data_IF_155331030475
#
_entry.id   IF_155331030475
#
_cell.length_a   1.000
_cell.length_b   1.000
_cell.length_c   1.000
_cell.angle_alpha   90.00
_cell.angle_beta   90.00
_cell.angle_gamma   90.00
#
_symmetry.space_group_name_H-M   'P 1'
#
loop_
_entity.id
_entity.type
_entity.pdbx_description
1 polymer ?
#
# COMPACT_ATOMS: atom_id res chain seq x y z
N UNK A 1 -7.89 17.21 -40.95
CA UNK A 1 -7.77 16.36 -40.16
C UNK A 1 -7.71 15.97 -38.90
N UNK A 2 -6.53 16.79 -38.28
CA UNK A 2 -6.07 17.11 -37.03
C UNK A 2 -7.47 17.84 -35.97
N UNK A 3 -7.93 18.86 -36.61
CA UNK A 3 -9.25 19.58 -35.76
C UNK A 3 -10.16 18.68 -35.80
N UNK A 4 -10.72 17.58 -36.73
CA UNK A 4 -11.70 16.60 -35.99
C UNK A 4 -11.47 15.30 -35.26
N UNK A 5 -10.21 14.96 -35.41
CA UNK A 5 -9.37 14.25 -34.37
C UNK A 5 -9.67 14.76 -32.54
N UNK A 6 -9.24 16.59 -32.75
CA UNK A 6 -9.65 16.92 -31.58
C UNK A 6 -10.67 16.94 -30.93
N UNK A 7 -11.83 17.44 -32.11
CA UNK A 7 -13.34 17.78 -31.56
C UNK A 7 -13.72 15.80 -31.13
N UNK A 8 -13.59 14.88 -31.85
CA UNK A 8 -13.68 13.45 -31.40
C UNK A 8 -13.23 12.91 -29.83
N UNK A 9 -11.84 13.33 -29.72
CA UNK A 9 -10.92 13.09 -28.10
C UNK A 9 -11.87 14.05 -27.47
N UNK A 10 -11.86 15.58 -27.66
CA UNK A 10 -12.80 16.13 -26.73
C UNK A 10 -14.40 15.77 -26.34
N UNK A 11 -14.68 15.34 -27.20
CA UNK A 11 -16.31 14.57 -27.23
C UNK A 11 -15.95 13.43 -26.31
N UNK A 12 -15.56 11.99 -26.44
CA UNK A 12 -14.95 11.28 -25.68
C UNK A 12 -14.57 11.62 -24.58
N UNK A 13 -13.81 12.53 -23.68
CA UNK A 13 -13.44 13.40 -22.69
C UNK A 13 -14.67 14.13 -22.04
N UNK A 14 -15.17 14.55 -22.68
CA UNK A 14 -16.42 15.32 -21.94
C UNK A 14 -17.86 14.73 -21.76
N UNK A 15 -18.01 13.57 -22.71
CA UNK A 15 -19.11 13.03 -22.39
C UNK A 15 -19.37 11.98 -21.48
N UNK A 16 -17.87 11.59 -20.73
CA UNK A 16 -17.66 10.76 -19.37
C UNK A 16 -16.90 11.60 -18.50
N UNK A 17 -17.34 12.39 -17.99
CA UNK A 17 -17.45 13.20 -16.82
C UNK A 17 -15.98 13.33 -16.63
N UNK A 18 -15.22 14.35 -16.66
CA UNK A 18 -14.27 15.62 -16.67
C UNK A 18 -13.10 15.01 -15.60
N UNK A 19 -12.19 13.64 -16.23
CA UNK A 19 -11.24 13.28 -15.23
C UNK A 19 -10.09 14.23 -15.14
N UNK A 20 -10.36 15.42 -14.69
CA UNK A 20 -9.56 16.69 -14.03
C UNK A 20 -9.44 16.40 -12.74
N UNK A 21 -7.91 16.12 -12.36
CA UNK A 21 -7.51 16.00 -11.10
C UNK A 21 -7.34 16.83 -9.83
N UNK A 22 -7.51 16.72 -8.80
CA UNK A 22 -8.07 17.50 -7.80
C UNK A 22 -7.05 17.89 -7.01
N UNK A 23 -6.56 19.24 -7.45
CA UNK A 23 -5.38 19.54 -6.05
C UNK A 23 -5.48 19.95 -4.96
N UNK A 24 -6.87 20.26 -4.72
CA UNK A 24 -7.35 20.45 -3.34
C UNK A 24 -6.91 19.08 -2.54
N UNK A 25 -7.46 18.26 -2.74
CA UNK A 25 -7.79 16.79 -2.33
C UNK A 25 -6.07 16.01 -2.32
N UNK A 26 -5.08 16.48 -3.41
CA UNK A 26 -3.72 16.30 -3.23
C UNK A 26 -2.99 16.84 -2.09
N UNK A 27 -3.54 18.26 -2.01
CA UNK A 27 -2.51 18.94 -0.98
C UNK A 27 -3.03 18.16 0.34
N UNK A 28 -3.99 17.56 0.72
CA UNK A 28 -4.78 17.87 1.76
C UNK A 28 -3.97 15.87 2.43
N UNK A 29 -3.98 15.36 1.22
CA UNK A 29 -3.36 13.86 1.34
C UNK A 29 -1.74 14.10 1.31
N UNK A 30 -1.41 15.12 0.95
CA UNK A 30 0.48 15.27 1.03
C UNK A 30 0.63 15.41 2.59
N UNK A 31 -0.11 16.69 3.30
CA UNK A 31 -0.20 16.98 4.61
C UNK A 31 -0.64 15.69 5.08
N UNK A 32 -1.15 14.63 5.22
CA UNK A 32 -1.46 13.80 5.82
C UNK A 32 -0.52 12.54 5.89
N UNK A 33 0.42 12.41 5.01
CA UNK A 33 1.64 11.28 4.55
C UNK A 33 3.00 11.99 5.30
N UNK A 34 3.01 13.14 5.58
CA UNK A 34 4.16 13.60 6.51
C UNK A 34 4.25 12.80 7.54
N UNK A 35 2.86 12.25 7.90
CA UNK A 35 3.14 11.74 9.43
C UNK A 35 3.07 10.08 9.42
N UNK A 36 3.32 9.73 8.63
CA UNK A 36 3.65 7.87 8.76
C UNK A 36 4.67 6.91 7.28
N UNK A 37 5.40 6.41 7.72
CA UNK A 37 5.96 5.53 6.65
C UNK A 37 6.24 3.86 6.60
N UNK A 38 6.23 3.83 5.49
CA UNK A 38 6.96 1.80 5.23
C UNK A 38 6.33 0.73 4.95
N UNK A 39 7.02 -0.03 3.88
CA UNK A 39 7.58 -1.57 3.82
C UNK A 39 6.02 -2.23 2.21
N UNK A 40 6.86 -2.71 1.96
CA UNK A 40 6.27 -3.83 0.59
C UNK A 40 5.97 -5.10 0.59
N UNK A 41 5.30 -5.69 -0.58
CA UNK A 41 4.95 -6.83 -0.40
C UNK A 41 4.48 -7.21 -2.11
N UNK A 42 4.88 -8.78 -2.71
CA UNK A 42 3.75 -8.88 -3.89
C UNK A 42 3.11 -10.18 -3.45
N UNK A 43 1.78 -10.25 -4.74
CA UNK A 43 1.41 -11.02 -5.12
C UNK A 43 0.63 -11.30 -6.24
N UNK A 44 0.51 -12.69 -6.57
CA UNK A 44 0.44 -13.00 -7.78
C UNK A 44 -0.93 -13.24 -8.72
N UNK A 45 -1.55 -12.09 -9.38
CA UNK A 45 -2.85 -11.97 -10.59
C UNK A 45 -2.68 -11.70 -12.05
N UNK A 46 -3.19 -12.50 -12.62
CA UNK A 46 -3.59 -12.57 -14.51
C UNK A 46 -2.96 -10.73 -14.76
N UNK A 47 -3.04 -9.60 -13.69
CA UNK A 47 -3.33 -8.41 -14.15
C UNK A 47 -1.72 -7.90 -14.68
N UNK A 48 -1.74 -7.47 -15.49
CA UNK A 48 -0.56 -7.02 -15.87
C UNK A 48 0.13 -5.77 -14.91
N UNK A 49 1.32 -6.27 -14.86
CA UNK A 49 2.15 -5.49 -13.68
C UNK A 49 3.45 -4.42 -13.95
N UNK A 50 2.88 -3.25 -14.46
CA UNK A 50 4.50 -2.47 -14.21
C UNK A 50 5.76 -2.98 -13.44
N UNK A 51 6.81 -2.92 -13.30
CA UNK A 51 7.68 -3.30 -12.57
C UNK A 51 8.92 -2.70 -13.11
N UNK A 52 9.55 -1.37 -12.05
CA UNK A 52 10.62 -0.69 -13.19
C UNK A 52 11.53 -1.23 -13.17
N UNK A 53 12.45 -1.65 -14.28
CA UNK A 53 13.67 -2.34 -14.33
C UNK A 53 14.82 -1.02 -14.16
N UNK A 54 16.25 -1.37 -14.35
CA UNK A 54 17.05 -0.62 -13.57
C UNK A 54 17.58 0.53 -15.01
N UNK A 55 17.60 1.20 -15.05
CA UNK A 55 17.95 1.98 -16.14
C UNK A 55 16.60 3.14 -16.04
N UNK A 56 16.55 3.86 -17.26
CA UNK A 56 15.76 4.55 -17.32
C UNK A 56 14.40 4.25 -18.69
N UNK A 57 13.29 4.84 -18.05
CA UNK A 57 11.82 4.39 -18.62
C UNK A 57 11.17 5.87 -18.49
N UNK A 58 10.21 5.40 -19.35
CA UNK A 58 9.34 6.43 -19.30
C UNK A 58 7.87 6.28 -19.62
N UNK A 59 6.82 6.42 -18.71
CA UNK A 59 5.59 6.32 -18.29
C UNK A 59 5.04 7.45 -18.65
N UNK A 60 3.50 7.13 -18.40
CA UNK A 60 2.25 7.84 -18.66
C UNK A 60 1.37 7.51 -17.66
N UNK A 61 0.88 8.06 -16.88
CA UNK A 61 -0.09 8.10 -16.24
C UNK A 61 -1.31 8.45 -16.74
N UNK A 62 -2.74 7.00 -16.35
CA UNK A 62 -3.08 7.61 -16.91
C UNK A 62 -4.43 7.81 -16.00
N UNK A 63 -5.64 8.89 -16.29
CA UNK A 63 -6.83 8.82 -15.58
C UNK A 63 -7.23 7.63 -15.29
N UNK A 64 -7.30 7.19 -13.71
CA UNK A 64 -7.80 6.50 -13.24
C UNK A 64 -9.28 6.35 -12.67
N UNK A 65 -9.92 5.29 -13.45
CA UNK A 65 -11.20 5.02 -13.71
C UNK A 65 -12.38 4.60 -12.28
N UNK A 66 -11.19 4.45 -11.55
CA UNK A 66 -11.71 4.25 -9.87
C UNK A 66 -11.77 5.26 -8.62
N UNK A 67 -10.96 6.09 -9.47
CA UNK A 67 -11.01 7.32 -8.65
C UNK A 67 -10.47 8.56 -9.14
N UNK A 68 -11.74 9.20 -9.18
CA UNK A 68 -11.89 10.76 -10.39
C UNK A 68 -11.20 11.97 -9.43
N UNK A 69 -10.89 12.06 -8.39
CA UNK A 69 -10.07 12.84 -8.00
C UNK A 69 -8.62 12.81 -7.87
N UNK A 70 -7.85 11.87 -8.20
CA UNK A 70 -6.51 11.07 -8.41
C UNK A 70 -6.24 9.77 -9.25
N UNK A 71 -5.05 10.22 -9.88
CA UNK A 71 -5.02 8.52 -10.27
C UNK A 71 -4.72 7.58 -9.53
N UNK A 72 -4.34 7.89 -8.12
CA UNK A 72 -4.19 6.59 -7.32
C UNK A 72 -4.66 5.75 -6.22
N UNK A 73 -4.97 4.52 -6.41
CA UNK A 73 -5.83 3.98 -5.34
C UNK A 73 -4.44 3.59 -3.82
N UNK A 74 -4.88 3.63 -2.74
CA UNK A 74 -3.87 3.09 -1.55
C UNK A 74 -4.51 2.03 -1.53
N UNK A 75 -3.69 0.80 -1.12
CA UNK A 75 -4.14 0.08 -0.16
C UNK A 75 -3.51 -0.29 1.01
N UNK A 76 -3.70 -0.90 2.11
CA UNK A 76 -3.18 -1.02 3.46
C UNK A 76 -3.27 -2.63 3.61
N UNK A 77 -1.44 -3.34 3.81
CA UNK A 77 -1.58 -4.08 3.64
C UNK A 77 -0.67 -4.52 5.53
N UNK A 78 -0.54 -5.81 6.05
CA UNK A 78 -0.09 -6.47 7.02
C UNK A 78 0.93 -7.19 6.71
N UNK A 79 2.17 -7.38 7.35
CA UNK A 79 3.29 -8.10 6.68
C UNK A 79 3.95 -9.00 7.79
N UNK A 80 3.70 -10.53 8.16
CA UNK A 80 4.55 -11.22 8.99
C UNK A 80 3.40 -11.56 10.14
N UNK A 81 2.16 -11.61 10.35
CA UNK A 81 1.48 -11.65 11.25
C UNK A 81 1.05 -12.95 11.25
N UNK A 82 1.10 -13.78 12.70
CA UNK A 82 0.73 -15.23 12.42
C UNK A 82 1.99 -15.95 11.32
N UNK A 83 1.30 -17.00 10.42
CA UNK A 83 1.51 -18.09 10.01
C UNK A 83 1.48 -17.11 8.36
N UNK A 84 0.89 -16.43 7.97
CA UNK A 84 0.52 -15.54 6.66
C UNK A 84 1.46 -14.31 6.79
N UNK A 85 1.95 -14.21 5.08
CA UNK A 85 3.29 -13.64 4.81
C UNK A 85 2.73 -12.04 4.50
N UNK A 86 1.71 -12.42 4.11
CA UNK A 86 1.12 -10.54 3.84
C UNK A 86 -0.77 -10.58 3.75
N UNK A 87 -1.24 -9.98 4.54
CA UNK A 87 -3.07 -9.62 4.59
C UNK A 87 -3.71 -8.52 4.13
N UNK A 88 -4.02 -8.35 3.49
CA UNK A 88 -4.78 -6.17 2.89
C UNK A 88 -6.04 -6.55 4.15
N UNK A 89 -5.51 -5.36 4.88
CA UNK A 89 -6.69 -5.17 5.45
C UNK A 89 -8.15 -4.68 5.52
N UNK A 90 -9.00 -5.30 5.67
CA UNK A 90 -10.53 -5.15 5.53
C UNK A 90 -10.68 -3.77 5.77
N UNK A 91 -9.80 -2.73 6.31
CA UNK A 91 -10.65 -1.52 5.89
C UNK A 91 -9.97 -0.91 4.36
N UNK A 92 -9.46 -1.70 3.50
CA UNK A 92 -9.49 -1.38 1.94
C UNK A 92 -10.90 -1.15 1.44
N UNK A 93 -12.11 -2.16 2.32
CA UNK A 93 -13.01 -2.43 1.82
C UNK A 93 -14.49 -1.88 2.42
N UNK A 94 -13.62 -1.06 3.78
CA UNK A 94 -14.35 -0.38 5.03
C UNK A 94 -15.37 -1.22 6.04
N UNK A 95 -14.79 -2.41 6.06
CA UNK A 95 -15.04 -3.30 6.83
C UNK A 95 -13.92 -3.08 7.83
N UNK A 96 -14.29 -4.39 9.45
CA UNK A 96 -13.48 -3.96 10.65
C UNK A 96 -12.16 -4.76 10.75
N UNK A 97 -11.58 -4.18 10.99
CA UNK A 97 -9.98 -4.86 11.21
C UNK A 97 -9.50 -5.20 12.50
N UNK A 98 -9.66 -6.66 12.40
CA UNK A 98 -9.32 -6.73 14.52
C UNK A 98 -7.79 -6.15 14.82
N UNK A 99 -7.04 -6.60 13.50
CA UNK A 99 -5.53 -6.01 13.52
C UNK A 99 -5.42 -4.29 14.42
N UNK A 100 -6.41 -3.38 13.61
CA UNK A 100 -6.39 -2.27 13.83
C UNK A 100 -6.91 -2.11 15.43
N UNK A 101 -7.95 -2.47 15.44
CA UNK A 101 -8.86 -2.55 16.61
C UNK A 101 -7.99 -3.06 17.90
N UNK A 102 -7.44 -4.02 17.32
CA UNK A 102 -6.23 -4.05 18.62
C UNK A 102 -4.86 -3.65 19.04
N UNK A 103 -4.45 -3.22 18.13
CA UNK A 103 -3.00 -1.77 17.90
C UNK A 103 -4.19 -0.55 18.67
N UNK A 104 -5.31 0.04 18.21
CA UNK A 104 -5.67 1.25 18.83
C UNK A 104 -6.03 0.92 20.41
N UNK A 105 -5.96 -0.27 20.79
CA UNK A 105 -6.42 -0.61 22.19
C UNK A 105 -5.09 -0.52 22.88
N UNK A 106 -4.11 -1.01 22.67
CA UNK A 106 -2.70 -0.86 22.99
C UNK A 106 -2.49 0.26 23.12
N UNK A 107 -2.26 1.26 22.37
CA UNK A 107 -2.29 2.71 22.16
C UNK A 107 -2.88 3.42 23.09
N UNK A 108 -4.49 2.73 23.88
CA UNK A 108 -4.90 3.56 24.77
C UNK A 108 -4.23 3.06 25.97
N UNK A 109 -3.73 2.14 25.72
CA UNK A 109 -2.89 2.01 27.80
C UNK A 109 -1.82 3.18 28.02
N UNK A 110 -1.43 3.50 27.35
CA UNK A 110 -0.60 4.70 27.74
C UNK A 110 1.04 3.73 28.02
N UNK A 111 1.20 2.60 28.00
CA UNK A 111 2.22 1.71 28.44
C UNK A 111 3.08 1.92 26.97
N UNK A 112 4.89 2.05 27.42
CA UNK A 112 5.69 2.30 25.99
C UNK A 112 6.03 1.11 25.41
N UNK A 113 5.66 0.12 26.21
CA UNK A 113 5.84 -1.37 25.25
C UNK A 113 4.48 -1.97 24.79
N UNK A 114 3.07 -1.57 24.87
CA UNK A 114 2.29 -1.99 24.24
C UNK A 114 2.38 -1.09 23.06
N UNK A 115 2.58 0.73 23.49
CA UNK A 115 2.78 1.24 22.03
C UNK A 115 3.86 0.66 21.18
N UNK A 116 5.20 0.52 21.61
CA UNK A 116 5.87 -0.50 20.48
C UNK A 116 5.16 -1.88 19.77
N UNK A 117 4.92 -2.21 20.61
CA UNK A 117 3.93 -3.60 19.66
C UNK A 117 2.23 -2.78 19.05
N UNK A 118 1.76 -2.28 19.23
CA UNK A 118 1.48 -1.42 18.43
C UNK A 118 1.58 -0.75 17.25
N UNK A 119 3.41 -0.37 16.91
CA UNK A 119 3.75 0.26 16.07
C UNK A 119 4.11 -0.72 15.46
N UNK A 120 4.48 -1.82 15.77
CA UNK A 120 4.53 -3.10 14.49
C UNK A 120 3.29 -4.12 14.18
N UNK A 121 1.96 -3.99 14.33
CA UNK A 121 1.10 -4.00 13.41
C UNK A 121 0.34 -2.46 12.74
N UNK A 122 1.39 -1.66 13.06
CA UNK A 122 0.87 -0.20 11.93
C UNK A 122 0.80 -1.31 10.10
N UNK A 123 -0.60 -1.26 9.41
CA UNK A 123 -0.07 -1.68 8.02
C UNK A 123 0.48 -0.65 6.97
N UNK A 124 1.09 -1.19 6.43
CA UNK A 124 2.03 -0.37 5.30
C UNK A 124 0.83 0.02 4.12
N UNK A 125 1.28 0.91 3.77
CA UNK A 125 0.72 1.47 2.74
C UNK A 125 1.60 1.41 1.56
N UNK A 126 0.12 0.96 0.28
CA UNK A 126 0.62 0.58 -0.92
C UNK A 126 0.17 1.09 -2.29
N UNK A 127 0.49 2.17 -3.04
CA UNK A 127 -0.52 2.83 -3.92
C UNK A 127 -0.18 2.16 -5.44
N UNK A 128 -1.21 2.62 -5.93
CA UNK A 128 -1.11 1.59 -7.00
C UNK A 128 -1.92 2.95 -8.23
N UNK A 129 -0.90 2.88 -9.66
CA UNK A 129 -1.13 3.59 -10.21
C UNK A 129 -1.94 3.08 -12.20
N UNK A 130 -2.57 3.36 -12.49
CA UNK A 130 -2.89 2.62 -14.29
C UNK A 130 -1.64 3.41 -15.24
N UNK A 131 -0.68 3.03 -15.86
CA UNK A 131 0.40 3.23 -16.45
C UNK A 131 0.61 2.47 -17.84
N UNK A 132 0.63 3.66 -18.90
CA UNK A 132 1.46 2.94 -20.13
C UNK A 132 2.47 3.27 -20.16
N UNK A 133 3.83 2.59 -20.47
CA UNK A 133 5.05 2.19 -20.87
C UNK A 133 4.86 3.12 -22.11
N UNK A 134 5.67 3.81 -22.81
CA UNK A 134 6.23 4.64 -23.63
C UNK A 134 7.42 3.51 -23.97
N UNK A 135 6.77 3.18 -25.62
CA UNK A 135 7.67 2.49 -26.24
C UNK A 135 7.24 0.59 -26.32
N UNK A 136 6.10 0.77 -25.58
CA UNK A 136 5.30 -0.66 -24.70
C UNK A 136 4.02 -0.58 -25.23
N UNK A 137 3.69 0.32 -25.96
CA UNK A 137 1.64 0.34 -26.00
C UNK A 137 1.32 -0.30 -26.41
N UNK A 138 1.65 -1.39 -26.97
CA UNK A 138 1.07 -2.75 -27.38
C UNK A 138 0.79 -3.49 -26.16
N UNK A 139 1.34 -3.42 -25.17
CA UNK A 139 0.74 -3.85 -23.82
C UNK A 139 -0.36 -3.20 -23.11
N UNK A 140 -0.55 -2.43 -23.24
CA UNK A 140 -1.75 -1.60 -23.13
C UNK A 140 -1.44 -0.69 -21.50
N UNK A 141 -2.41 -0.75 -20.54
CA UNK A 141 -2.18 -0.33 -19.31
C UNK A 141 -1.78 -1.31 -18.79
N UNK A 142 -0.65 -0.71 -17.56
CA UNK A 142 -0.78 -1.86 -16.73
C UNK A 142 -0.93 -1.55 -15.04
N UNK A 143 -0.74 -1.79 -14.31
CA UNK A 143 -0.67 -1.58 -12.78
C UNK A 143 0.24 -1.17 -12.18
N UNK A 144 0.77 0.10 -12.05
CA UNK A 144 2.10 0.30 -11.09
C UNK A 144 2.07 0.11 -9.85
N UNK A 145 2.51 -0.87 -9.05
CA UNK A 145 2.39 -1.08 -7.56
C UNK A 145 3.60 0.04 -6.63
N UNK A 146 3.66 1.19 -6.01
CA UNK A 146 4.36 1.85 -5.77
C UNK A 146 4.59 2.10 -3.78
N UNK A 147 5.85 2.46 -3.47
CA UNK A 147 6.03 3.06 -2.00
C UNK A 147 5.47 4.32 -1.57
N UNK A 148 5.75 4.86 -0.42
CA UNK A 148 5.35 6.17 -0.17
C UNK A 148 6.28 7.13 -0.67
N UNK A 149 7.51 6.87 -0.80
CA UNK A 149 8.65 7.95 -1.38
C UNK A 149 8.19 8.53 -2.65
N UNK A 150 7.43 7.28 -3.78
CA UNK A 150 7.34 7.59 -5.18
C UNK A 150 6.18 8.89 -5.36
N UNK A 151 5.21 8.41 -4.21
CA UNK A 151 4.11 8.69 -3.86
C UNK A 151 3.79 10.20 -3.58
N UNK A 152 4.42 10.27 -2.38
CA UNK A 152 4.87 11.73 -1.75
C UNK A 152 5.89 12.72 -3.53
N UNK A 153 6.32 12.48 -4.02
CA UNK A 153 6.81 12.79 -4.96
C UNK A 153 6.00 13.24 -6.48
N UNK A 154 5.12 12.19 -6.54
CA UNK A 154 3.74 12.56 -7.46
C UNK A 154 3.09 13.49 -7.22
N UNK A 155 3.10 13.30 -5.47
CA UNK A 155 1.36 14.55 -5.16
C UNK A 155 2.18 16.09 -5.20
N UNK A 156 4.16 15.96 -4.75
CA UNK A 156 4.31 17.04 -4.76
C UNK A 156 4.62 17.69 -6.16
N UNK A 157 4.49 16.85 -7.50
CA UNK A 157 4.44 17.01 -8.60
C UNK A 157 3.36 17.61 -9.14
N UNK A 158 1.97 17.06 -8.47
CA UNK A 158 0.78 17.57 -8.73
C UNK A 158 0.44 18.76 -8.34
N UNK A 159 1.22 19.49 -7.05
CA UNK A 159 0.76 20.16 -6.12
C UNK A 159 1.64 21.43 -7.06
N UNK A 160 2.27 21.32 -8.05
CA UNK A 160 3.17 22.05 -8.80
C UNK A 160 2.47 22.63 -9.85
N UNK A 161 1.98 24.00 -9.95
CA UNK A 161 1.64 25.10 -10.61
C UNK A 161 1.84 24.78 -12.28
N UNK A 162 3.48 24.94 -12.29
CA UNK A 162 4.05 24.84 -13.38
C UNK A 162 4.11 23.38 -14.08
N UNK A 163 4.28 22.26 -13.73
CA UNK A 163 3.75 20.94 -14.09
C UNK A 163 2.22 20.92 -14.04
N UNK A 164 1.18 21.27 -13.66
CA UNK A 164 -0.63 20.63 -13.84
C UNK A 164 -0.40 19.91 -14.04
N UNK A 165 -1.64 19.22 -14.50
CA UNK A 165 -2.51 17.86 -14.38
C UNK A 165 -1.57 17.13 -15.71
N UNK A 166 -0.60 16.39 -14.86
CA UNK A 166 0.04 15.18 -15.64
C UNK A 166 -0.60 14.32 -16.39
N UNK A 167 -1.76 14.03 -16.14
CA UNK A 167 -2.46 13.27 -16.13
C UNK A 167 -3.48 13.21 -17.71
N UNK A 168 -3.84 14.88 -17.65
CA UNK A 168 -4.61 14.73 -18.83
C UNK A 168 -4.23 14.40 -20.19
N UNK A 169 -5.61 13.89 -20.93
CA UNK A 169 -5.27 13.18 -21.70
C UNK A 169 -4.82 13.71 -22.85
N UNK A 170 -5.05 15.43 -23.32
CA UNK A 170 -4.39 15.77 -24.35
C UNK A 170 -3.22 16.62 -24.35
N UNK A 171 -2.80 17.03 -23.11
CA UNK A 171 -1.71 18.15 -22.57
C UNK A 171 -1.30 17.77 -21.53
N UNK A 172 -1.45 16.43 -21.26
CA UNK A 172 -0.88 16.09 -19.94
C UNK A 172 0.80 15.62 -20.19
N UNK A 173 1.73 14.93 -18.98
CA UNK A 173 3.09 14.98 -19.27
C UNK A 173 3.26 13.46 -18.93
N UNK A 174 4.66 13.14 -19.71
CA UNK A 174 5.24 11.86 -19.31
C UNK A 174 6.24 11.63 -18.41
N UNK A 175 6.29 11.02 -17.51
CA UNK A 175 6.87 10.37 -16.15
C UNK A 175 8.14 9.82 -16.83
N UNK A 176 8.99 10.54 -16.28
CA UNK A 176 10.54 9.49 -16.44
C UNK A 176 10.98 9.17 -15.24
N UNK A 177 12.02 7.87 -15.33
CA UNK A 177 11.71 6.97 -14.21
C UNK A 177 13.39 6.43 -14.12
N UNK A 178 14.35 6.96 -13.20
CA UNK A 178 15.58 6.76 -13.30
C UNK A 178 15.70 5.33 -12.15
N UNK A 179 16.12 3.97 -12.15
CA UNK A 179 16.16 3.24 -11.63
C UNK A 179 17.80 2.78 -11.25
N UNK A 180 17.98 2.79 -9.92
CA UNK A 180 19.81 2.56 -9.73
C UNK A 180 18.98 0.90 -9.18
N UNK A 181 20.06 0.18 -8.89
CA UNK A 181 20.44 -1.02 -8.19
C UNK A 181 20.78 -1.15 -6.86
N UNK A 182 21.14 -1.82 -6.12
CA UNK A 182 21.25 -2.35 -4.90
C UNK A 182 22.52 -1.57 -4.72
N UNK A 183 23.93 -2.06 -5.71
CA UNK A 183 25.03 -1.47 -6.00
C UNK A 183 25.26 -0.33 -5.52
N UNK A 184 24.21 0.41 -5.89
CA UNK A 184 24.67 2.22 -6.03
C UNK A 184 23.98 2.91 -5.27
N UNK A 185 23.24 2.47 -4.34
CA UNK A 185 22.12 3.11 -3.05
C UNK A 185 23.12 2.59 -1.66
N UNK A 186 23.22 1.23 -1.86
CA UNK A 186 24.07 0.50 -0.73
C UNK A 186 22.55 0.19 0.46
N UNK A 187 21.52 0.25 -0.43
CA UNK A 187 20.19 -0.62 0.13
C UNK A 187 19.80 -2.32 -0.65
N UNK A 188 18.89 -3.14 0.02
CA UNK A 188 18.90 -4.05 -0.13
C UNK A 188 18.05 -4.11 -1.46
N UNK A 189 17.25 -3.26 -2.07
CA UNK A 189 16.51 -2.89 -3.29
C UNK A 189 16.86 -2.17 -4.16
N UNK A 190 16.65 -2.00 -5.39
CA UNK A 190 16.07 -0.89 -6.49
C UNK A 190 15.54 0.53 -5.76
N UNK A 191 16.25 1.16 -6.53
CA UNK A 191 15.68 3.10 -5.95
C UNK A 191 15.38 3.05 -7.08
N UNK A 192 13.74 4.05 -7.13
CA UNK A 192 13.20 4.58 -8.43
C UNK A 192 13.10 6.17 -8.01
N UNK A 193 13.58 6.66 -9.00
CA UNK A 193 13.49 8.41 -8.78
C UNK A 193 12.50 8.76 -10.00
N UNK A 194 11.35 9.62 -9.76
CA UNK A 194 10.63 10.36 -11.10
C UNK A 194 10.56 11.84 -11.45
N UNK A 195 10.87 12.12 -12.48
CA UNK A 195 10.28 13.56 -12.46
C UNK A 195 9.35 13.64 -13.88
N UNK A 196 8.53 14.85 -14.03
CA UNK A 196 8.15 14.94 -15.58
C UNK A 196 8.99 15.61 -16.51
N UNK A 197 8.50 15.04 -17.54
CA UNK A 197 8.80 15.72 -19.00
C UNK A 197 8.35 17.48 -18.89
N UNK A 198 9.62 18.08 -19.37
CA UNK A 198 9.26 19.37 -19.70
C UNK A 198 8.47 19.51 -20.68
N UNK A 199 8.24 18.81 -21.50
CA UNK A 199 6.75 18.75 -22.60
C UNK A 199 5.63 18.31 -22.17
N UNK A 200 4.76 19.16 -22.52
CA UNK A 200 3.06 18.22 -22.73
C UNK A 200 2.98 17.49 -23.90
N UNK A 201 2.04 16.14 -23.57
CA UNK A 201 2.00 15.47 -24.80
C UNK A 201 0.61 14.78 -24.77
N UNK A 202 0.22 14.47 -25.95
CA UNK A 202 -1.48 13.14 -26.20
C UNK A 202 -1.00 12.38 -25.24
N UNK A 203 -2.28 11.49 -24.71
CA UNK A 203 -1.85 9.90 -24.37
C UNK A 203 -1.77 9.35 -25.40
N UNK A 204 -2.28 9.49 -26.26
CA UNK A 204 -2.12 8.95 -27.62
C UNK A 204 -2.75 9.44 -28.97
N UNK A 205 -2.40 9.03 -29.96
CA UNK A 205 -2.80 9.75 -31.45
C UNK A 205 -3.65 8.96 -31.87
N UNK A 206 -3.88 8.19 -31.76
CA UNK A 206 -5.24 6.67 -31.80
C UNK A 206 -6.14 7.22 -30.45
N UNK A 207 -7.70 7.87 -30.70
CA UNK A 207 -8.71 7.73 -30.07
C UNK A 207 -8.85 6.93 -29.43
N UNK A 208 -9.15 5.85 -30.15
CA UNK A 208 -9.60 4.43 -29.95
C UNK A 208 -8.57 3.72 -28.45
N UNK A 209 -7.26 4.00 -28.66
CA UNK A 209 -6.82 3.49 -27.85
C UNK A 209 -6.91 4.39 -26.87
N UNK A 210 -7.02 5.69 -26.48
CA UNK A 210 -7.46 6.26 -25.22
C UNK A 210 -8.84 5.79 -24.54
N UNK A 211 -9.84 5.71 -25.58
CA UNK A 211 -11.36 4.85 -24.98
C UNK A 211 -11.04 3.81 -24.33
N UNK A 212 -9.80 2.91 -25.18
CA UNK A 212 -9.83 1.53 -24.39
C UNK A 212 -8.77 1.96 -23.34
N UNK A 213 -7.60 2.54 -23.27
CA UNK A 213 -7.29 2.74 -21.79
C UNK A 213 -7.65 3.22 -21.01
N UNK A 214 -8.66 4.39 -21.51
CA UNK A 214 -9.66 4.63 -20.21
C UNK A 214 -10.56 3.23 -19.43
N UNK A 215 -10.82 2.69 -20.21
CA UNK A 215 -11.76 1.57 -19.63
C UNK A 215 -11.43 0.58 -19.47
N UNK A 216 -10.09 0.25 -19.81
CA UNK A 216 -9.81 -1.32 -19.40
C UNK A 216 -8.59 -0.73 -18.51
N UNK A 217 -9.24 -0.74 -17.52
CA UNK A 217 -8.63 -0.82 -16.39
C UNK A 217 -8.64 -1.75 -15.09
N UNK A 218 -7.92 -2.27 -14.67
CA UNK A 218 -8.14 -3.06 -13.30
C UNK A 218 -8.24 -2.32 -12.29
N UNK A 219 -9.09 -2.65 -11.27
CA UNK A 219 -9.67 -1.85 -9.51
C UNK A 219 -8.06 -2.83 -9.07
N UNK A 220 -7.57 -2.24 -8.38
CA UNK A 220 -6.51 -2.91 -6.74
C UNK A 220 -7.47 -3.70 -5.92
N UNK A 221 -8.78 -3.21 -5.46
CA UNK A 221 -9.42 -3.75 -4.29
C UNK A 221 -9.65 -5.36 -5.10
N UNK A 222 -9.58 -5.48 -6.21
CA UNK A 222 -10.29 -6.47 -7.02
C UNK A 222 -9.01 -7.57 -6.86
N UNK A 223 -7.98 -7.11 -6.94
CA UNK A 223 -6.38 -8.12 -7.04
C UNK A 223 -6.59 -9.12 -5.41
N UNK A 224 -7.10 -8.56 -4.93
CA UNK A 224 -7.23 -8.72 -3.22
C UNK A 224 -8.56 -9.21 -3.03
N UNK A 225 -9.14 -10.29 -1.79
CA UNK A 225 -9.77 -10.91 -1.21
C UNK A 225 -9.82 -10.59 0.34
N UNK A 226 -10.79 -9.66 0.81
CA UNK A 226 -10.98 -9.58 2.00
C UNK A 226 -10.78 -11.05 2.89
N UNK A 227 -10.10 -11.02 3.77
CA UNK A 227 -9.76 -12.57 4.74
C UNK A 227 -11.09 -12.23 6.05
N UNK A 228 -11.79 -13.15 5.92
CA UNK A 228 -12.97 -13.50 7.17
C UNK A 228 -12.09 -12.37 8.64
N UNK A 229 -13.36 -12.08 9.57
CA UNK A 229 -12.31 -11.52 10.72
C UNK A 229 -11.84 -12.36 11.63
N UNK A 230 -12.76 -13.68 11.73
CA UNK A 230 -11.99 -14.72 12.64
C UNK A 230 -10.90 -14.61 12.12
N UNK A 231 -10.40 -15.00 10.96
CA UNK A 231 -9.61 -15.87 10.42
C UNK A 231 -8.12 -14.42 10.36
N UNK A 232 -8.57 -13.28 10.45
CA UNK A 232 -7.44 -12.59 10.54
C UNK A 232 -7.31 -12.82 12.07
N UNK A 233 -7.99 -12.25 13.10
CA UNK A 233 -8.43 -12.73 14.74
C UNK A 233 -7.31 -14.08 14.69
N UNK A 234 -7.87 -15.25 14.14
CA UNK A 234 -6.34 -16.36 14.54
C UNK A 234 -5.22 -16.17 14.17
N UNK A 235 -4.87 -15.23 12.98
CA UNK A 235 -3.07 -15.16 12.62
C UNK A 235 -3.26 -13.45 13.75
N UNK A 236 -3.51 -13.24 14.34
CA UNK A 236 -3.16 -12.19 15.17
C UNK A 236 -3.06 -13.12 16.69
N UNK A 237 -3.52 -14.16 16.78
CA UNK A 237 -3.53 -14.69 18.29
C UNK A 237 -2.07 -15.57 17.96
N UNK A 238 -1.71 -16.19 16.67
CA UNK A 238 -0.98 -16.66 16.40
C UNK A 238 0.34 -16.13 16.54
N UNK A 239 0.48 -14.76 15.85
CA UNK A 239 1.46 -13.32 16.45
C UNK A 239 1.78 -13.34 17.82
N UNK A 240 0.73 -13.25 18.60
CA UNK A 240 1.09 -12.55 19.92
C UNK A 240 1.63 -14.20 21.43
N UNK A 241 1.06 -15.31 20.60
CA UNK A 241 1.28 -16.22 21.14
C UNK A 241 2.34 -17.48 20.56
N UNK A 242 3.57 -17.35 20.08
CA UNK A 242 4.64 -17.98 19.06
C UNK A 242 4.86 -19.58 19.43
N UNK A 243 4.80 -19.49 20.97
CA UNK A 243 5.24 -21.19 21.25
C UNK A 243 4.13 -21.98 21.36
N UNK A 244 2.89 -21.75 21.15
CA UNK A 244 2.11 -23.10 21.06
C UNK A 244 2.21 -23.89 19.36
N UNK A 245 3.12 -23.47 18.26
CA UNK A 245 3.49 -24.03 17.47
C UNK A 245 4.47 -25.17 17.60
N UNK A 246 5.21 -25.00 18.40
CA UNK A 246 6.43 -25.49 18.21
C UNK A 246 5.69 -27.12 19.09
N UNK A 247 5.14 -27.62 19.74
CA UNK A 247 4.53 -28.52 20.75
C UNK A 247 4.04 -29.75 20.23
N UNK A 248 3.90 -29.59 18.86
CA UNK A 248 3.05 -30.50 17.59
C UNK A 248 3.85 -31.07 16.90
N UNK A 249 5.00 -30.72 16.75
CA UNK A 249 6.32 -31.30 15.90
C UNK A 249 7.44 -32.00 16.63
N UNK A 250 7.84 -31.87 17.94
CA UNK A 250 9.00 -32.31 18.74
C UNK A 250 8.59 -33.65 18.78
N UNK A 251 9.59 -34.31 18.02
CA UNK A 251 9.99 -35.91 18.15
C UNK A 251 11.54 -35.33 18.57
N UNK A 252 12.23 -35.94 19.81
CA UNK A 252 13.30 -35.93 20.00
C UNK A 252 14.33 -36.37 19.16
N UNK A 253 15.75 -36.45 19.49
CA UNK A 253 16.79 -36.60 20.34
C UNK A 253 18.13 -35.79 20.27
N UNK A 254 17.66 -35.76 22.08
CA UNK A 254 19.55 -36.00 22.96
C UNK A 254 20.77 -35.03 22.57
N UNK A 255 20.66 -34.30 23.52
CA UNK A 255 22.59 -34.05 24.34
C UNK A 255 23.48 -33.50 23.67
N UNK A 256 23.36 -32.25 24.18
CA UNK A 256 25.24 -32.08 24.96
C UNK A 256 25.19 -30.13 25.45
N UNK A 257 25.67 -30.09 27.00
CA UNK A 257 25.74 -28.83 27.43
C UNK A 257 26.85 -28.10 26.79
N UNK A 258 26.31 -26.52 27.14
CA UNK A 258 27.70 -26.09 27.66
C UNK A 258 27.01 -24.77 28.21
N UNK A 259 27.62 -24.52 29.49
CA UNK A 259 27.25 -23.62 31.00
C UNK A 259 28.07 -22.01 29.62
N UNK A 260 27.75 -20.61 30.15
CA UNK A 260 27.53 -20.27 31.24
C UNK A 260 27.55 -18.49 30.60
N UNK A 261 27.50 -17.41 31.38
CA UNK A 261 27.37 -17.02 32.71
C UNK A 261 25.79 -16.19 32.90
N UNK A 262 25.09 -16.06 33.87
CA UNK A 262 24.19 -15.34 34.72
C UNK A 262 24.94 -13.91 34.83
N UNK A 263 24.24 -12.93 34.97
CA UNK A 263 24.74 -11.39 35.52
C UNK A 263 22.91 -11.14 36.09
N UNK A 264 23.05 -11.33 37.82
CA UNK A 264 22.09 -10.81 39.31
C UNK A 264 22.11 -9.48 38.40
N UNK A 265 21.08 -8.29 38.48
CA UNK A 265 20.78 -7.09 38.83
C UNK A 265 18.77 -7.10 39.03
N UNK A 266 18.94 -7.78 40.17
CA UNK A 266 18.00 -6.99 40.91
C UNK A 266 17.94 -5.69 41.82
N UNK A 267 16.76 -5.26 40.75
CA UNK A 267 16.09 -3.79 41.37
C UNK A 267 14.57 -3.75 41.58
N UNK A 268 14.47 -4.37 42.51
CA UNK A 268 12.54 -4.26 43.24
C UNK A 268 12.52 -3.19 43.21
N UNK A 269 10.88 -2.95 42.31
CA UNK A 269 9.93 -1.97 42.68
C UNK A 269 8.82 -2.79 41.99
N UNK A 270 7.76 -2.64 42.70
CA UNK A 270 6.39 -3.44 42.92
C UNK A 270 5.84 -2.47 41.76
N UNK A 271 5.84 -3.20 40.79
CA UNK A 271 4.94 -2.57 39.38
C UNK A 271 3.46 -3.44 39.70
N UNK A 272 2.36 -1.98 39.60
CA UNK A 272 1.21 -2.13 39.33
C UNK A 272 0.98 -3.57 38.94
N UNK A 273 0.30 -4.00 38.52
CA UNK A 273 0.05 -5.21 37.28
C UNK A 273 -0.60 -5.39 36.39
N UNK A 274 0.92 -5.71 35.46
CA UNK A 274 0.61 -5.29 33.91
C UNK A 274 -0.04 -6.30 33.02
N UNK A 275 -1.25 -5.91 32.67
CA UNK A 275 -2.04 -6.94 32.05
C UNK A 275 -1.10 -7.50 30.96
N UNK A 276 -1.01 -8.38 30.55
CA UNK A 276 -0.06 -9.30 29.56
C UNK A 276 -1.14 -9.53 28.46
N UNK A 277 -0.16 -9.47 27.09
CA UNK A 277 -0.45 -9.28 25.89
C UNK A 277 -1.79 -10.23 25.57
N UNK A 278 -1.57 -11.56 26.11
CA UNK A 278 -2.91 -12.30 26.00
C UNK A 278 -4.09 -11.91 26.85
N UNK A 279 -4.06 -11.12 27.93
CA UNK A 279 -5.55 -10.33 28.70
C UNK A 279 -5.85 -9.31 27.63
N UNK A 280 -4.92 -8.68 27.11
CA UNK A 280 -5.55 -7.62 26.34
C UNK A 280 -6.16 -7.49 25.23
N UNK A 281 -5.69 -8.62 24.33
CA UNK A 281 -6.36 -9.82 23.68
C UNK A 281 -7.67 -10.35 23.75
N UNK A 282 -8.13 -11.09 25.22
CA UNK A 282 -8.98 -11.96 26.02
C UNK A 282 -10.18 -10.48 25.84
N UNK A 283 -9.67 -9.05 26.43
CA UNK A 283 -10.31 -8.63 27.04
C UNK A 283 -11.31 -7.79 26.15
N UNK A 284 -10.73 -7.81 24.42
CA UNK A 284 -11.24 -6.99 23.22
C UNK A 284 -11.50 -8.45 22.42
N UNK A 285 -12.06 -8.99 22.70
CA UNK A 285 -11.99 -10.68 21.91
C UNK A 285 -13.06 -11.73 22.92
N UNK A 286 -12.62 -11.44 23.56
CA UNK A 286 -13.25 -12.54 24.80
C UNK A 286 -14.64 -12.80 25.17
N UNK A 287 -15.17 -11.42 25.04
CA UNK A 287 -16.31 -11.27 25.52
C UNK A 287 -17.54 -10.82 24.72
N UNK A 288 -18.19 -11.44 24.41
CA UNK A 288 -19.43 -11.46 23.69
C UNK A 288 -20.07 -12.63 22.77
N UNK A 289 -20.44 -13.26 22.93
CA UNK A 289 -21.64 -14.55 22.20
C UNK A 289 -22.89 -15.17 22.96
N UNK A 290 -23.39 -13.88 24.10
CA UNK A 290 -24.26 -13.66 25.00
C UNK A 290 -24.85 -12.29 25.00
N UNK A 291 -25.46 -11.59 24.35
CA UNK A 291 -26.54 -10.65 24.57
C UNK A 291 -26.16 -9.65 23.01
N UNK A 292 -26.86 -9.89 22.12
CA UNK A 292 -27.22 -8.78 20.79
C UNK A 292 -29.14 -8.82 21.23
N UNK A 293 -29.39 -7.58 21.79
CA UNK A 293 -30.85 -7.13 21.83
C UNK A 293 -31.47 -6.95 20.37
N UNK A 294 -31.98 -7.52 20.00
CA UNK A 294 -33.08 -7.63 18.89
C UNK A 294 -32.99 -6.07 18.65
#
# INVERSE_FOLDING_TARGET
MVILKKVIILNVVNNKNSYIMNLDAIKKKLESMQKTSNGGSNNSSNVKRFKPTIGKQTIRIVPFKYNKEYPFTEMKFYYGIGSRKVIASPLNWGEKDPIAEFAKQLRGTNDKENWRLAKKLDPKTRIYAPVIVRGEESEGVQLWEFGKEIYEAFLQMAADEEVGDFTDVMSGRDIKLVTVGPESTGTAYNKTTIAPSMKTSELSEDSKLIEKWLEEQENPKDLYKPLPFDTIKQALQEWLNPEEEEEETAVEPVDEAKEEPKSNYSLSTKPAAKKSKAEAFDDLFGEDDEDAPF
#
